data_IF_023547583131
#
_entry.id   IF_023547583131
#
_cell.length_a   1.000
_cell.length_b   1.000
_cell.length_c   1.000
_cell.angle_alpha   90.00
_cell.angle_beta   90.00
_cell.angle_gamma   90.00
#
_symmetry.space_group_name_H-M   'P 1'
#
loop_
_entity.id
_entity.type
_entity.pdbx_description
1 polymer ?
#
# COMPACT_ATOMS: atom_id res chain seq x y z
N UNK A 1 -22.20 -1.32 -16.18
CA UNK A 1 -21.25 -1.12 -15.60
C UNK A 1 -20.47 -0.84 -17.24
N UNK A 2 -19.09 -0.26 -16.76
CA UNK A 2 -18.38 0.04 -18.09
C UNK A 2 -17.91 -0.93 -19.08
N UNK A 3 -18.06 -2.51 -19.19
CA UNK A 3 -18.24 -3.19 -20.20
C UNK A 3 -19.26 -3.31 -20.70
N UNK A 4 -20.30 -3.28 -20.19
CA UNK A 4 -21.88 -2.96 -20.90
C UNK A 4 -21.81 -1.80 -21.57
N UNK A 5 -21.58 -0.64 -21.23
CA UNK A 5 -21.63 0.30 -22.09
C UNK A 5 -20.62 0.35 -23.25
N UNK A 6 -19.49 0.22 -23.31
CA UNK A 6 -18.10 0.23 -24.31
C UNK A 6 -18.82 -1.22 -24.98
N UNK A 7 -19.71 -2.05 -25.28
CA UNK A 7 -20.30 -3.23 -25.65
C UNK A 7 -21.24 -2.49 -26.53
N UNK A 8 -22.54 -2.03 -25.73
CA UNK A 8 -23.35 -1.19 -26.74
C UNK A 8 -23.05 0.00 -27.79
N UNK A 9 -22.10 0.69 -27.07
CA UNK A 9 -21.91 2.32 -27.48
C UNK A 9 -21.05 2.11 -28.49
N UNK A 10 -20.11 1.32 -28.57
CA UNK A 10 -19.35 1.15 -29.56
C UNK A 10 -18.56 0.07 -30.18
N UNK A 11 -18.44 -0.85 -29.06
CA UNK A 11 -17.89 -2.39 -30.05
C UNK A 11 -19.01 -3.11 -30.36
N UNK A 12 -20.33 -2.77 -30.46
CA UNK A 12 -21.31 -3.05 -30.85
C UNK A 12 -21.49 -3.73 -32.24
N UNK A 13 -20.48 -1.94 -32.82
CA UNK A 13 -20.53 -1.21 -34.21
C UNK A 13 -19.47 -2.06 -34.65
N UNK A 14 -18.33 -2.84 -34.20
CA UNK A 14 -17.49 -3.50 -34.51
C UNK A 14 -17.50 -5.06 -34.64
N UNK A 15 -18.31 -5.08 -34.35
CA UNK A 15 -19.11 -6.67 -33.87
C UNK A 15 -18.03 -7.52 -32.80
N UNK A 16 -17.22 -6.44 -32.12
CA UNK A 16 -16.68 -7.16 -30.97
C UNK A 16 -17.27 -7.26 -29.95
N UNK A 17 -17.37 -8.06 -29.10
CA UNK A 17 -17.80 -8.42 -27.46
C UNK A 17 -16.92 -8.93 -26.16
N UNK A 18 -16.90 -7.75 -25.27
CA UNK A 18 -16.35 -8.05 -24.48
C UNK A 18 -16.95 -8.61 -22.84
N UNK A 19 -17.01 -9.97 -22.79
CA UNK A 19 -17.11 -10.80 -21.72
C UNK A 19 -16.88 -10.18 -20.48
N UNK A 20 -17.94 -10.20 -19.30
CA UNK A 20 -17.69 -9.71 -17.94
C UNK A 20 -17.06 -11.49 -17.39
N UNK A 21 -16.27 -11.15 -16.53
CA UNK A 21 -16.22 -11.78 -15.13
C UNK A 21 -16.18 -11.21 -13.98
N UNK A 22 -15.90 -11.99 -12.56
CA UNK A 22 -15.92 -11.40 -11.87
C UNK A 22 -14.45 -11.53 -10.88
N UNK A 23 -13.68 -11.76 -11.82
CA UNK A 23 -12.57 -11.84 -11.16
C UNK A 23 -11.36 -11.07 -12.24
N UNK A 24 -10.60 -9.94 -12.11
CA UNK A 24 -10.05 -9.37 -13.54
C UNK A 24 -8.51 -9.13 -12.72
N UNK A 25 -7.67 -10.14 -13.92
CA UNK A 25 -6.07 -10.14 -13.46
C UNK A 25 -5.78 -8.97 -14.33
N UNK A 26 -4.08 -8.74 -13.77
CA UNK A 26 -3.32 -6.55 -14.56
C UNK A 26 -3.36 -7.53 -16.12
N UNK A 27 -2.84 -8.98 -16.31
CA UNK A 27 -2.52 -9.43 -17.67
C UNK A 27 -4.12 -9.39 -18.48
N UNK A 28 -4.82 -9.71 -17.95
CA UNK A 28 -6.11 -10.02 -18.82
C UNK A 28 -7.12 -8.55 -19.05
N UNK A 29 -6.79 -7.44 -17.83
CA UNK A 29 -7.11 -5.96 -18.27
C UNK A 29 -6.22 -5.41 -19.32
N UNK A 30 -4.89 -5.99 -19.46
CA UNK A 30 -3.75 -5.00 -20.79
C UNK A 30 -4.20 -5.75 -21.67
N UNK A 31 -5.02 -7.05 -22.20
CA UNK A 31 -5.28 -7.80 -23.00
C UNK A 31 -6.51 -7.14 -23.52
N UNK A 32 -7.34 -6.63 -22.38
CA UNK A 32 -8.69 -5.91 -22.98
C UNK A 32 -8.63 -4.53 -23.52
N UNK A 33 -7.79 -4.21 -22.86
CA UNK A 33 -7.04 -2.46 -23.70
C UNK A 33 -6.54 -2.51 -24.72
N UNK A 34 -5.48 -3.13 -25.10
CA UNK A 34 -5.12 -3.53 -26.18
C UNK A 34 -6.69 -4.15 -27.35
N UNK A 35 -7.28 -4.68 -27.11
CA UNK A 35 -8.20 -5.52 -28.36
C UNK A 35 -9.09 -4.38 -28.40
N UNK A 36 -9.48 -3.28 -27.41
CA UNK A 36 -9.96 -2.70 -27.84
C UNK A 36 -9.53 -1.17 -28.32
N UNK A 37 -8.44 -1.09 -28.59
CA UNK A 37 -7.23 -0.33 -28.67
C UNK A 37 -7.65 -0.82 -30.71
N UNK A 38 -6.93 -1.72 -30.78
CA UNK A 38 -7.19 -2.55 -31.83
C UNK A 38 -8.58 -2.43 -32.94
N UNK A 39 -10.02 -2.68 -32.02
CA UNK A 39 -10.69 -2.77 -32.43
C UNK A 39 -11.52 -1.21 -33.16
N UNK A 40 -11.21 0.04 -32.51
CA UNK A 40 -11.29 1.25 -32.43
C UNK A 40 -10.40 1.90 -33.52
N UNK A 41 -8.98 1.35 -33.46
CA UNK A 41 -8.38 2.10 -34.65
C UNK A 41 -7.90 3.83 -33.76
N UNK A 42 -7.50 3.90 -32.27
CA UNK A 42 -7.36 4.96 -31.52
C UNK A 42 -6.00 4.94 -31.21
N UNK A 43 -5.82 6.48 -31.67
CA UNK A 43 -4.48 6.57 -31.74
C UNK A 43 -4.14 7.72 -30.39
N UNK A 44 -2.90 7.43 -29.46
CA UNK A 44 -3.03 7.95 -27.88
C UNK A 44 -2.45 9.61 -28.62
N UNK A 45 -1.63 10.13 -29.32
CA UNK A 45 -1.65 11.12 -29.65
C UNK A 45 -2.44 12.04 -30.00
N UNK A 46 -3.77 11.36 -30.37
CA UNK A 46 -4.82 12.48 -30.72
C UNK A 46 -5.46 13.22 -29.15
N UNK A 47 -5.47 11.81 -28.39
CA UNK A 47 -6.05 12.12 -27.19
C UNK A 47 -6.15 13.86 -27.15
N UNK A 48 -7.35 14.79 -26.57
CA UNK A 48 -7.47 15.84 -25.69
C UNK A 48 -7.75 15.91 -24.58
N UNK A 49 -7.35 16.69 -23.63
CA UNK A 49 -7.49 17.00 -22.32
C UNK A 49 -7.36 18.68 -22.25
N UNK A 50 -7.72 18.80 -20.82
CA UNK A 50 -8.11 20.21 -20.75
C UNK A 50 -9.49 21.30 -20.47
N UNK A 51 -9.22 22.27 -20.17
CA UNK A 51 -10.60 23.14 -19.79
C UNK A 51 -11.51 23.24 -21.14
N UNK A 52 -12.49 23.56 -21.64
CA UNK A 52 -12.97 23.66 -23.10
C UNK A 52 -12.86 22.94 -24.23
N UNK A 53 -12.20 21.29 -23.99
CA UNK A 53 -12.16 20.48 -24.68
C UNK A 53 -13.24 18.87 -24.26
N UNK A 54 -13.73 18.17 -25.40
CA UNK A 54 -14.64 17.73 -25.48
C UNK A 54 -14.05 16.20 -25.61
N UNK A 55 -13.61 15.77 -24.63
CA UNK A 55 -13.65 14.12 -24.88
C UNK A 55 -14.25 12.96 -25.76
N UNK A 56 -13.77 12.57 -26.87
CA UNK A 56 -14.43 11.29 -27.36
C UNK A 56 -15.00 10.44 -26.51
N UNK A 57 -16.37 9.70 -26.62
CA UNK A 57 -16.75 8.59 -25.45
C UNK A 57 -15.47 7.83 -25.84
N UNK A 58 -14.70 6.96 -26.93
CA UNK A 58 -14.00 6.01 -27.12
C UNK A 58 -12.59 6.68 -25.74
N UNK A 59 -12.04 8.06 -26.28
CA UNK A 59 -11.33 8.21 -25.62
C UNK A 59 -11.73 8.29 -23.53
N UNK A 60 -13.12 8.28 -23.57
CA UNK A 60 -13.05 8.16 -22.00
C UNK A 60 -13.46 6.76 -21.86
N UNK A 61 -13.82 5.87 -22.11
CA UNK A 61 -13.82 4.55 -21.57
C UNK A 61 -12.61 4.22 -22.05
N UNK A 62 -11.67 4.25 -22.75
CA UNK A 62 -10.06 3.99 -22.89
C UNK A 62 -9.30 4.40 -21.42
N UNK A 63 -9.91 5.72 -21.51
CA UNK A 63 -8.75 6.11 -20.01
C UNK A 63 -9.31 5.51 -19.14
N UNK A 64 -10.67 5.59 -18.96
CA UNK A 64 -11.13 4.31 -17.67
C UNK A 64 -10.98 3.14 -17.39
N UNK A 65 -10.60 2.53 -18.47
CA UNK A 65 -10.40 0.98 -18.55
C UNK A 65 -8.78 1.56 -18.47
N UNK A 66 -8.06 2.32 -18.41
CA UNK A 66 -6.61 2.15 -18.06
C UNK A 66 -6.45 2.73 -16.75
N UNK A 67 -7.50 3.51 -16.47
CA UNK A 67 -7.10 4.09 -15.01
C UNK A 67 -7.87 2.85 -14.24
N UNK A 68 -8.93 1.60 -14.23
CA UNK A 68 -9.19 0.39 -13.82
C UNK A 68 -7.21 -0.25 -13.85
N UNK A 69 -6.38 -0.35 -14.82
CA UNK A 69 -5.66 -1.31 -15.17
C UNK A 69 -4.42 -0.76 -13.59
N UNK A 70 -4.40 0.69 -13.55
CA UNK A 70 -3.53 1.22 -12.66
C UNK A 70 -3.83 1.28 -11.26
N UNK A 71 -4.95 0.93 -11.48
CA UNK A 71 -5.29 0.39 -9.51
C UNK A 71 -5.60 -0.27 -9.07
N UNK A 72 -5.68 -1.73 -9.94
CA UNK A 72 -5.00 -3.21 -10.15
C UNK A 72 -3.62 -3.14 -9.89
N UNK A 73 -2.45 -2.51 -10.89
CA UNK A 73 -1.32 -2.44 -10.35
C UNK A 73 -0.83 -1.61 -9.44
N UNK A 74 -1.57 -1.05 -8.59
CA UNK A 74 -0.88 0.05 -7.65
C UNK A 74 -1.82 -1.02 -6.37
N UNK A 75 -2.84 -1.73 -6.26
CA UNK A 75 -3.34 -2.45 -5.31
C UNK A 75 -2.38 -4.07 -5.79
N UNK A 76 -1.69 -4.09 -6.32
CA UNK A 76 -0.90 -5.87 -6.46
C UNK A 76 0.34 -5.51 -5.49
N UNK A 77 0.86 -3.86 -5.84
CA UNK A 77 2.03 -3.31 -4.97
C UNK A 77 1.74 -3.36 -3.46
N UNK A 78 1.00 -2.69 -3.14
CA UNK A 78 0.18 -2.51 -1.78
C UNK A 78 0.33 -4.12 -1.18
N UNK A 79 -0.52 -4.80 -1.62
CA UNK A 79 -0.73 -6.40 -1.05
C UNK A 79 0.94 -6.80 -1.11
N UNK A 80 1.59 -6.71 -2.03
CA UNK A 80 2.98 -7.31 -1.97
C UNK A 80 3.97 -6.30 -0.78
N UNK A 81 3.80 -5.32 -0.48
CA UNK A 81 4.19 -4.54 1.05
C UNK A 81 3.70 -4.88 1.89
N UNK A 82 2.33 -5.17 2.19
CA UNK A 82 1.74 -5.77 3.33
C UNK A 82 2.41 -7.09 3.56
N UNK A 83 2.65 -7.89 2.49
CA UNK A 83 2.73 -9.40 2.98
C UNK A 83 1.50 -10.18 3.53
N UNK A 84 1.80 -11.32 3.58
CA UNK A 84 -0.03 -11.93 3.95
C UNK A 84 -0.07 -11.87 5.46
N UNK A 85 0.73 -12.00 6.69
CA UNK A 85 0.25 -11.49 7.77
C UNK A 85 -0.16 -10.50 8.16
N UNK A 86 0.01 -9.30 7.65
CA UNK A 86 -0.80 -8.12 7.97
C UNK A 86 -1.41 -7.08 7.37
N UNK A 87 -2.31 -6.52 7.73
CA UNK A 87 -3.56 -5.82 7.33
C UNK A 87 -2.79 -4.40 6.77
N UNK A 88 -2.01 -3.76 7.53
CA UNK A 88 -1.78 -2.28 7.55
C UNK A 88 -0.11 -2.29 7.12
N UNK A 89 0.35 -0.69 6.46
CA UNK A 89 1.76 -0.42 6.44
C UNK A 89 1.41 0.88 6.81
N UNK A 90 2.91 1.74 7.05
CA UNK A 90 3.29 3.37 6.98
C UNK A 90 3.58 3.50 5.74
N UNK A 91 3.17 4.85 5.11
CA UNK A 91 3.24 4.96 3.75
C UNK A 91 4.88 5.19 3.79
N UNK A 92 5.34 5.98 5.03
CA UNK A 92 6.96 6.65 4.84
C UNK A 92 8.23 5.07 5.39
N UNK A 93 7.57 3.94 6.29
CA UNK A 93 7.97 2.71 6.07
C UNK A 93 7.26 1.70 6.44
N UNK A 94 7.36 0.91 5.39
CA UNK A 94 6.69 -0.08 4.84
C UNK A 94 6.64 -0.96 6.12
N UNK A 95 8.22 -1.33 6.78
CA UNK A 95 7.92 -2.01 8.09
C UNK A 95 7.03 -1.95 9.09
N UNK A 96 6.63 -0.55 8.73
CA UNK A 96 6.01 -0.01 10.12
C UNK A 96 4.44 -0.35 10.44
N UNK A 97 3.71 -0.98 11.29
CA UNK A 97 2.70 -1.50 11.47
C UNK A 97 1.53 -0.37 11.94
N UNK A 98 0.33 -0.12 11.60
CA UNK A 98 -0.53 1.01 12.51
C UNK A 98 -0.76 0.01 13.92
N UNK A 99 -0.77 1.28 14.84
CA UNK A 99 -0.62 0.10 15.98
C UNK A 99 -1.92 1.05 16.92
N UNK A 100 -2.31 0.46 17.44
CA UNK A 100 -3.34 1.62 18.68
C UNK A 100 -2.04 2.34 19.81
N UNK A 101 -1.67 3.27 19.77
CA UNK A 101 -0.87 3.77 21.03
C UNK A 101 -1.67 3.57 22.56
N UNK A 102 -0.99 3.40 23.36
CA UNK A 102 -1.69 3.59 24.59
C UNK A 102 -1.67 5.51 24.89
N UNK A 103 -3.07 6.07 25.10
CA UNK A 103 -3.83 7.04 26.05
C UNK A 103 -2.81 7.76 26.34
N UNK A 104 -2.03 9.40 25.99
CA UNK A 104 -1.58 10.33 26.92
C UNK A 104 -3.05 10.66 28.29
N UNK A 105 -2.63 11.13 29.07
CA UNK A 105 -3.31 11.22 30.31
C UNK A 105 -4.90 12.20 29.59
N UNK A 106 -5.35 13.00 28.67
CA UNK A 106 -6.35 13.41 27.99
C UNK A 106 -6.77 11.99 27.35
N UNK A 107 -6.65 10.81 26.97
CA UNK A 107 -7.68 9.72 26.71
C UNK A 107 -7.72 10.00 25.02
N UNK A 108 -7.10 9.98 24.34
CA UNK A 108 -6.65 10.16 22.95
C UNK A 108 -5.69 8.92 22.55
N UNK A 109 -6.51 8.12 22.16
CA UNK A 109 -6.46 6.73 21.21
C UNK A 109 -6.09 7.52 19.86
N UNK A 110 -4.71 7.66 19.29
CA UNK A 110 -4.42 7.92 18.03
C UNK A 110 -3.77 6.43 17.52
N UNK A 111 -4.04 6.07 16.38
CA UNK A 111 -3.55 5.04 15.68
C UNK A 111 -2.44 5.65 15.18
N UNK A 112 -1.13 5.26 14.98
CA UNK A 112 0.25 5.60 14.84
C UNK A 112 0.85 4.72 14.38
N UNK A 113 1.82 4.72 13.18
CA UNK A 113 2.52 3.71 12.90
C UNK A 113 3.54 3.24 13.47
N UNK A 114 3.67 2.06 13.85
CA UNK A 114 5.15 1.69 15.19
C UNK A 114 5.34 0.82 14.67
N UNK A 115 7.12 0.08 14.76
CA UNK A 115 7.22 -1.00 14.65
C UNK A 115 7.15 -2.18 15.89
N UNK A 116 6.89 -3.18 15.67
CA UNK A 116 6.26 -3.99 16.55
C UNK A 116 7.83 -4.33 17.30
N UNK A 117 7.59 -4.07 19.00
CA UNK A 117 8.21 -3.45 19.73
C UNK A 117 8.16 -4.79 20.90
N UNK A 118 9.30 -5.49 20.85
CA UNK A 118 9.10 -6.73 22.33
C UNK A 118 9.02 -6.15 23.11
N UNK A 119 8.43 -6.18 24.19
CA UNK A 119 8.57 -5.84 25.28
C UNK A 119 8.96 -6.70 26.31
N UNK A 120 10.05 -6.55 27.22
CA UNK A 120 10.59 -7.58 27.88
C UNK A 120 10.45 -6.86 29.73
N UNK A 121 9.73 -7.36 30.41
CA UNK A 121 9.83 -6.97 31.64
C UNK A 121 10.88 -7.70 32.50
N UNK A 122 11.64 -7.21 32.92
CA UNK A 122 13.19 -8.14 33.72
C UNK A 122 13.01 -7.41 35.08
N UNK A 123 13.21 -8.43 35.36
CA UNK A 123 13.35 -8.68 37.44
C UNK A 123 14.93 -7.71 37.35
N UNK A 124 14.97 -6.74 37.80
CA UNK A 124 16.73 -6.25 38.02
C UNK A 124 17.60 -6.94 39.04
N UNK A 125 18.22 -7.66 38.51
CA UNK A 125 19.21 -8.39 39.54
C UNK A 125 20.16 -7.97 40.17
N UNK A 126 19.64 -8.22 41.71
CA UNK A 126 19.94 -7.71 43.08
C UNK A 126 19.43 -5.93 43.41
N UNK A 127 18.18 -5.34 43.23
CA UNK A 127 17.09 -4.78 43.65
C UNK A 127 16.52 -4.91 44.82
N UNK A 128 17.21 -4.79 46.08
CA UNK A 128 16.64 -5.16 47.06
C UNK A 128 15.31 -3.97 47.46
N UNK A 129 14.57 -3.39 46.58
CA UNK A 129 13.28 -2.31 46.40
C UNK A 129 12.47 -2.93 45.83
N UNK A 130 12.55 -4.35 44.92
CA UNK A 130 11.42 -4.57 44.00
C UNK A 130 10.86 -3.48 42.74
N UNK A 131 12.58 -3.04 42.33
CA UNK A 131 12.03 -2.59 41.21
C UNK A 131 12.31 -2.84 39.92
N UNK A 132 10.85 -2.91 39.04
CA UNK A 132 10.96 -3.37 37.64
C UNK A 132 11.15 -2.72 36.43
N UNK A 133 12.08 -3.09 35.57
CA UNK A 133 12.58 -2.12 34.43
C UNK A 133 11.90 -2.54 33.07
N UNK A 134 11.27 -1.65 32.48
CA UNK A 134 10.73 -1.75 31.42
C UNK A 134 11.83 -1.92 29.80
N UNK A 135 12.05 -3.00 29.40
CA UNK A 135 13.01 -3.12 27.99
C UNK A 135 12.30 -2.79 26.84
N UNK A 136 12.40 -2.25 26.07
CA UNK A 136 12.28 -1.74 24.44
C UNK A 136 13.43 -2.26 23.56
N UNK A 137 13.17 -3.63 23.12
CA UNK A 137 14.18 -3.85 21.91
C UNK A 137 13.47 -3.67 20.88
N UNK A 138 14.17 -3.39 19.93
CA UNK A 138 14.30 -3.35 18.38
C UNK A 138 13.97 -5.02 17.84
N UNK A 139 13.11 -5.24 17.28
CA UNK A 139 12.82 -6.90 16.33
C UNK A 139 13.96 -7.05 15.98
N UNK A 140 14.93 -5.90 15.11
CA UNK A 140 15.93 -6.49 14.08
C UNK A 140 16.57 -5.20 13.53
N UNK A 141 18.20 -5.02 14.21
CA UNK A 141 18.76 -4.04 13.20
C UNK A 141 19.80 -4.17 12.67
N UNK A 142 19.60 -5.68 12.06
CA UNK A 142 20.34 -5.96 11.37
C UNK A 142 20.63 -5.24 9.58
N UNK A 143 19.60 -4.04 9.31
CA UNK A 143 19.75 -3.23 8.46
C UNK A 143 19.72 -2.34 7.85
N UNK A 144 19.58 -1.31 9.30
CA UNK A 144 19.20 -0.05 10.24
C UNK A 144 20.60 0.78 9.31
N UNK A 145 20.47 1.98 8.87
CA UNK A 145 21.42 2.80 8.23
C UNK A 145 21.93 3.53 9.38
N UNK A 146 20.99 4.15 10.32
CA UNK A 146 21.47 4.97 11.83
C UNK A 146 22.23 4.14 12.82
N UNK A 147 22.57 2.75 12.33
CA UNK A 147 23.08 1.50 13.43
C UNK A 147 24.08 2.30 14.15
N UNK A 148 25.22 2.92 13.45
CA UNK A 148 26.27 3.67 13.89
C UNK A 148 26.49 4.55 14.52
N UNK A 149 25.33 5.50 14.58
CA UNK A 149 24.58 6.18 15.33
C UNK A 149 24.13 6.25 16.43
N UNK A 150 23.22 5.31 16.50
CA UNK A 150 22.45 4.83 17.54
C UNK A 150 22.87 4.04 18.25
N UNK A 151 23.40 2.93 17.99
CA UNK A 151 24.12 2.25 19.18
C UNK A 151 25.84 1.97 19.12
N UNK A 152 26.42 2.79 18.81
CA UNK A 152 27.95 3.30 18.75
C UNK A 152 28.86 1.85 19.27
N UNK A 153 28.20 1.20 20.25
CA UNK A 153 29.10 0.07 20.78
C UNK A 153 28.36 -0.76 21.24
N UNK A 154 27.16 -1.04 20.80
CA UNK A 154 26.31 -2.65 21.02
C UNK A 154 26.35 -3.49 19.37
N UNK A 155 26.64 -4.83 19.44
CA UNK A 155 26.64 -5.46 18.67
C UNK A 155 25.32 -6.60 18.78
N UNK A 156 24.04 -5.76 19.58
CA UNK A 156 22.75 -6.53 19.17
C UNK A 156 21.60 -5.14 18.99
N UNK A 157 20.71 -5.97 19.26
CA UNK A 157 19.53 -4.68 18.85
C UNK A 157 19.29 -3.89 19.62
N UNK A 158 19.01 -1.99 19.53
CA UNK A 158 18.80 -1.30 19.99
C UNK A 158 17.69 -1.21 21.35
N UNK A 159 18.29 -0.93 22.41
CA UNK A 159 17.31 -1.29 23.35
C UNK A 159 17.44 -0.01 24.04
N UNK A 160 15.81 0.74 24.28
CA UNK A 160 15.69 1.82 25.05
C UNK A 160 15.31 1.43 26.59
N UNK A 161 15.50 2.28 27.84
CA UNK A 161 15.09 1.69 29.14
C UNK A 161 14.43 2.83 29.55
N UNK A 162 13.08 2.71 30.03
CA UNK A 162 12.08 4.04 30.43
C UNK A 162 12.55 3.66 32.21
N UNK A 163 12.24 4.81 33.06
CA UNK A 163 12.50 5.13 34.34
C UNK A 163 14.10 5.34 34.63
N UNK A 164 14.81 6.27 34.34
CA UNK A 164 16.08 6.36 35.15
C UNK A 164 15.53 6.82 36.34
#
# INVERSE_FOLDING_TARGET
MLIDAMNQEVLGYFGVKLDKRDEYAVEYVSELLERYKNATNLVESTFVSGCGHRKSLQQKQYQELEGYLDRLKTYAHHIEVCGDERNSYSKTGHDATFMRIKRDYMGNDQLLPAYNLQTAVCDVYKNKYGRTEEIYECESCEGCQLKNDCCPKASKNRTIRMNQ
#
